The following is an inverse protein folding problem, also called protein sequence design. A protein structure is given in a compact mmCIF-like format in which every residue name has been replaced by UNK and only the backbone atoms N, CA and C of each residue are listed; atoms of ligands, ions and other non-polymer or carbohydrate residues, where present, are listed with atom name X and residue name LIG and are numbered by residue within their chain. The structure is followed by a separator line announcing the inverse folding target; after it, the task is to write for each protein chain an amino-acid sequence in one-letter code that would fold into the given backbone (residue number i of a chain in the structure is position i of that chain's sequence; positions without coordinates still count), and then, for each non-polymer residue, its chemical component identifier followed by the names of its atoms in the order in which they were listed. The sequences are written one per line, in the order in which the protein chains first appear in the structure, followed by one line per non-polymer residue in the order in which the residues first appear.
data_IF_156237605173
#
_entry.id   IF_156237605173
#
_cell.length_a   1.000
_cell.length_b   1.000
_cell.length_c   1.000
_cell.angle_alpha   90.00
_cell.angle_beta   90.00
_cell.angle_gamma   90.00
#
_symmetry.space_group_name_H-M   'P 1'
#
loop_
_entity.id
_entity.type
_entity.pdbx_description
1 polymer ?
#
# COMPACT_ATOMS: atom_id res chain seq x y z
N UNK A 1 -15.32 -10.50 8.64
CA UNK A 1 -14.41 -9.41 8.76
C UNK A 1 -14.79 -8.44 7.44
N UNK A 2 -15.12 -7.31 8.30
CA UNK A 2 -16.03 -6.33 7.76
C UNK A 2 -15.13 -5.73 6.49
N UNK A 3 -15.28 -4.63 5.50
CA UNK A 3 -14.65 -3.68 4.75
C UNK A 3 -14.66 -2.33 5.81
N UNK A 4 -13.25 -1.90 5.56
CA UNK A 4 -12.47 -0.94 6.52
C UNK A 4 -11.84 0.39 5.20
N UNK A 5 -12.86 0.82 4.71
CA UNK A 5 -12.72 1.87 3.82
C UNK A 5 -10.90 2.47 4.14
N UNK A 6 -10.67 3.43 5.86
CA UNK A 6 -9.72 3.46 5.90
C UNK A 6 -8.60 2.95 5.97
N UNK A 7 -8.65 1.53 6.40
CA UNK A 7 -7.38 0.91 6.17
C UNK A 7 -7.15 0.17 4.97
N UNK A 8 -8.32 0.23 3.64
CA UNK A 8 -7.83 -0.05 2.41
C UNK A 8 -6.79 0.85 1.92
N UNK A 9 -7.28 2.28 2.05
CA UNK A 9 -6.72 3.84 1.68
C UNK A 9 -4.99 4.01 2.23
N UNK A 10 -5.19 3.38 3.39
CA UNK A 10 -3.74 3.39 4.46
C UNK A 10 -2.67 2.12 4.03
N UNK A 11 -3.27 1.20 3.39
CA UNK A 11 -2.55 0.41 2.66
C UNK A 11 -2.12 0.44 0.89
N UNK A 12 -3.22 1.37 0.36
CA UNK A 12 -3.07 1.76 -0.78
C UNK A 12 -1.49 2.63 -0.78
N UNK A 13 -1.53 3.91 0.38
CA UNK A 13 -0.57 5.11 0.99
C UNK A 13 0.63 4.27 0.48
N UNK A 14 0.34 3.23 1.91
CA UNK A 14 1.69 2.68 1.98
C UNK A 14 2.29 1.31 0.61
N UNK A 15 1.41 1.19 -0.11
CA UNK A 15 1.96 0.78 -1.56
C UNK A 15 2.22 1.66 -1.89
N UNK A 16 1.69 2.29 -2.32
CA UNK A 16 2.12 3.78 -3.97
C UNK A 16 3.97 4.25 -2.86
N UNK A 17 3.80 4.86 -1.60
CA UNK A 17 4.98 5.49 -1.29
C UNK A 17 5.79 4.21 -1.01
N UNK A 18 5.71 3.54 -0.48
CA UNK A 18 6.89 2.82 -0.01
C UNK A 18 7.61 1.66 -1.07
N UNK A 19 6.70 1.10 -2.27
CA UNK A 19 7.36 0.36 -3.38
C UNK A 19 7.55 0.96 -4.67
N UNK A 20 6.91 2.25 -4.76
CA UNK A 20 6.85 2.95 -5.89
C UNK A 20 7.39 4.12 -6.18
N UNK A 21 7.00 4.95 -4.39
CA UNK A 21 7.70 6.11 -4.25
C UNK A 21 7.19 6.69 -5.53
N UNK A 22 5.91 7.25 -6.04
CA UNK A 22 5.02 7.51 -6.73
C UNK A 22 3.54 8.29 -6.14
N UNK A 23 3.87 9.75 -6.28
CA UNK A 23 2.80 10.81 -6.41
C UNK A 23 1.31 9.69 -7.04
N UNK A 24 0.25 10.56 -6.52
CA UNK A 24 -1.31 10.21 -7.01
C UNK A 24 -1.43 10.57 -7.98
N UNK A 25 -0.74 11.40 -8.88
CA UNK A 25 -0.88 11.68 -10.15
C UNK A 25 -0.06 10.90 -10.89
N UNK A 26 0.99 10.54 -10.82
CA UNK A 26 1.67 9.19 -11.40
C UNK A 26 1.18 8.28 -11.45
N UNK A 27 0.55 7.42 -10.16
CA UNK A 27 0.28 6.47 -10.72
C UNK A 27 -1.48 6.46 -11.05
N UNK A 28 -2.10 7.18 -10.83
CA UNK A 28 -3.44 7.53 -11.73
C UNK A 28 -2.81 7.63 -13.50
N UNK A 29 -1.67 8.12 -13.66
CA UNK A 29 -1.39 8.30 -15.16
C UNK A 29 -0.90 6.38 -15.47
N UNK A 30 -0.02 6.18 -14.47
CA UNK A 30 0.54 4.83 -14.76
C UNK A 30 -0.45 3.72 -14.74
N UNK A 31 -1.75 3.62 -14.16
CA UNK A 31 -3.03 2.63 -14.11
C UNK A 31 -4.20 3.65 -15.16
N UNK A 32 -3.75 4.60 -15.70
CA UNK A 32 -5.36 5.11 -16.01
C UNK A 32 -6.73 5.23 -15.43
N UNK A 33 -6.16 5.57 -13.79
CA UNK A 33 -7.10 5.82 -12.76
C UNK A 33 -7.30 7.04 -12.80
N UNK A 34 -8.42 7.60 -13.64
CA UNK A 34 -9.25 9.07 -13.15
C UNK A 34 -9.81 9.11 -11.30
N UNK A 35 -9.15 10.15 -11.02
CA UNK A 35 -9.19 10.73 -9.58
C UNK A 35 -8.65 9.55 -8.69
N UNK A 36 -7.67 9.24 -9.11
CA UNK A 36 -6.99 8.26 -8.12
C UNK A 36 -6.90 8.60 -6.45
N UNK A 37 -6.29 10.23 -6.62
CA UNK A 37 -6.40 11.03 -5.17
C UNK A 37 -7.78 11.54 -4.68
N UNK A 38 -8.68 10.64 -5.14
CA UNK A 38 -10.37 10.69 -4.59
C UNK A 38 -10.64 9.65 -3.91
N UNK A 39 -9.65 8.66 -4.57
CA UNK A 39 -10.02 7.16 -3.98
C UNK A 39 -9.32 7.15 -2.72
N UNK A 40 -7.57 7.78 -2.56
CA UNK A 40 -6.70 8.09 -1.26
C UNK A 40 -7.17 8.97 -0.26
N UNK A 41 -8.22 10.01 -0.83
CA UNK A 41 -8.87 10.65 -0.03
C UNK A 41 -10.42 10.23 0.06
N UNK A 42 -10.36 9.30 0.05
CA UNK A 42 -12.13 8.35 0.74
C UNK A 42 -12.76 9.73 -0.01
N UNK A 43 -13.14 10.69 -0.91
CA UNK A 43 -14.00 11.20 -1.85
C UNK A 43 -14.50 10.32 -2.71
N UNK A 44 -14.03 9.07 -3.23
CA UNK A 44 -14.43 8.18 -4.11
C UNK A 44 -14.38 6.72 -4.34
N UNK A 45 -15.30 5.63 -3.92
CA UNK A 45 -15.18 4.38 -4.08
C UNK A 45 -14.22 3.44 -5.40
N UNK A 46 -13.17 2.82 -4.50
CA UNK A 46 -12.41 2.16 -5.35
C UNK A 46 -13.61 1.25 -6.24
N UNK A 47 -13.65 1.44 -7.55
CA UNK A 47 -14.12 0.13 -8.51
C UNK A 47 -13.56 -0.93 -8.45
N UNK A 48 -14.38 -1.74 -9.00
CA UNK A 48 -13.77 -3.43 -9.12
C UNK A 48 -12.89 -3.25 -9.82
N UNK A 49 -12.74 -2.68 -11.59
CA UNK A 49 -11.85 -2.39 -12.14
C UNK A 49 -10.62 -1.79 -11.76
N UNK A 50 -10.35 -0.45 -11.21
CA UNK A 50 -9.49 0.01 -10.21
C UNK A 50 -8.42 -1.06 -9.35
N UNK A 51 -9.73 -1.54 -8.37
CA UNK A 51 -8.98 -2.76 -7.23
C UNK A 51 -7.95 -3.59 -8.21
N UNK A 52 -9.01 -4.16 -9.46
CA UNK A 52 -8.18 -5.26 -10.15
C UNK A 52 -6.69 -4.69 -10.84
N UNK A 53 -6.52 -3.52 -11.35
CA UNK A 53 -5.41 -2.64 -11.69
C UNK A 53 -4.07 -2.89 -10.37
N UNK A 54 -4.88 -2.06 -9.81
CA UNK A 54 -3.62 -2.03 -8.39
C UNK A 54 -3.33 -3.29 -7.80
N UNK A 55 -4.25 -4.06 -7.55
CA UNK A 55 -3.97 -6.12 -7.14
C UNK A 55 -2.56 -6.52 -8.14
N UNK A 56 -2.81 -6.06 -9.66
CA UNK A 56 -1.69 -6.31 -10.75
C UNK A 56 -0.15 -5.71 -10.84
N UNK A 57 -0.85 -4.63 -10.50
CA UNK A 57 0.31 -3.39 -10.58
C UNK A 57 1.57 -3.80 -9.27
N UNK A 58 0.74 -4.01 -8.06
CA UNK A 58 1.27 -4.17 -7.15
C UNK A 58 1.62 -5.32 -6.64
N UNK A 59 1.27 -6.33 -7.16
CA UNK A 59 1.02 -8.28 -7.11
C UNK A 59 0.81 -8.44 -5.72
N UNK A 60 -0.73 -8.04 -5.53
CA UNK A 60 -1.44 -8.36 -4.57
C UNK A 60 -2.60 -9.02 -4.68
N UNK A 61 -3.65 -9.27 -4.14
CA UNK A 61 -4.65 -10.37 -3.76
C UNK A 61 -5.14 -8.77 -3.51
N UNK A 62 -7.18 -9.55 -4.31
CA UNK A 62 -7.85 -7.88 -3.94
C UNK A 62 -8.21 -8.32 -2.62
N UNK A 63 -8.37 -10.02 -1.79
CA UNK A 63 -8.67 -9.94 -0.54
C UNK A 63 -7.99 -9.04 0.56
N UNK A 64 -6.69 -9.45 0.65
CA UNK A 64 -5.28 -8.76 1.36
C UNK A 64 -5.46 -7.23 1.31
N UNK A 65 -6.14 -6.72 0.08
CA UNK A 65 -5.79 -5.28 -0.67
C UNK A 65 -7.21 -5.36 0.43
N UNK A 66 -8.19 -5.27 0.57
CA UNK A 66 -9.81 -5.24 0.96
C UNK A 66 -9.34 -5.13 2.42
N UNK A 67 -9.05 -6.23 3.18
CA UNK A 67 -9.37 -7.03 4.48
C UNK A 67 -7.96 -7.02 5.40
N UNK A 68 -6.84 -6.66 4.42
CA UNK A 68 -5.81 -6.76 5.66
C UNK A 68 -5.09 -8.41 6.03
N UNK A 69 -5.65 -9.58 5.76
CA UNK A 69 -5.76 -10.80 5.63
C UNK A 69 -4.32 -11.32 5.46
N UNK A 70 -3.53 -11.73 6.57
CA UNK A 70 -2.04 -11.77 5.93
C UNK A 70 -1.81 -13.33 4.95
N UNK A 71 -2.83 -14.40 5.73
CA UNK A 71 -2.95 -15.39 4.46
C UNK A 71 -2.95 -15.39 3.38
N UNK A 72 -3.73 -13.99 2.76
CA UNK A 72 -3.69 -14.15 1.40
C UNK A 72 -3.08 -12.94 0.55
N UNK A 73 -1.89 -12.93 1.42
CA UNK A 73 -0.55 -11.77 0.97
C UNK A 73 0.66 -12.55 0.08
N UNK A 74 0.58 -12.08 -1.20
CA UNK A 74 1.43 -12.88 -2.10
C UNK A 74 3.12 -12.87 -1.18
N UNK A 75 3.44 -13.98 -1.51
CA UNK A 75 5.05 -13.70 -1.11
C UNK A 75 6.17 -12.76 -1.66
N UNK A 76 5.94 -12.27 -2.59
CA UNK A 76 6.49 -10.99 -3.31
C UNK A 76 6.62 -9.79 -2.35
N UNK A 77 4.87 -9.59 -1.83
CA UNK A 77 5.14 -8.62 -1.08
C UNK A 77 5.59 -8.94 0.47
N UNK A 78 5.23 -9.66 0.89
CA UNK A 78 5.43 -10.03 2.16
C UNK A 78 7.25 -10.27 2.27
N UNK A 79 7.97 -10.22 1.62
CA UNK A 79 9.46 -9.67 1.59
C UNK A 79 9.58 -8.35 1.48
N UNK A 80 8.57 -7.93 0.58
CA UNK A 80 8.92 -6.23 0.84
C UNK A 80 8.51 -5.67 1.90
N UNK A 81 7.41 -6.01 2.85
CA UNK A 81 6.93 -5.24 4.04
C UNK A 81 8.27 -5.82 4.81
N UNK A 82 8.16 -7.30 4.94
CA UNK A 82 9.56 -7.75 5.94
C UNK A 82 10.91 -6.56 5.74
N UNK A 83 11.65 -6.44 4.73
CA UNK A 83 12.47 -5.40 4.44
C UNK A 83 12.28 -3.78 4.74
N UNK A 84 10.76 -3.53 4.55
CA UNK A 84 10.72 -2.28 5.15
C UNK A 84 10.52 -1.72 6.79
N UNK A 85 9.76 -2.84 7.30
CA UNK A 85 10.08 -3.32 8.82
C UNK A 85 11.16 -3.25 9.21
N UNK A 86 11.79 -4.08 8.79
CA UNK A 86 14.04 -4.12 8.80
C UNK A 86 14.39 -2.94 8.72
N UNK A 87 14.03 -1.84 7.54
CA UNK A 87 14.90 -0.94 7.49
C UNK A 87 14.32 0.46 8.86
N UNK A 88 12.98 0.53 8.98
CA UNK A 88 12.43 0.88 10.33
C UNK A 88 13.24 0.79 11.56
N UNK A 89 13.28 -0.59 11.88
CA UNK A 89 14.13 -1.08 13.18
C UNK A 89 15.54 -0.92 12.98
N UNK A 90 15.82 -0.21 12.24
CA UNK A 90 17.29 0.02 11.77
C UNK A 90 17.57 1.63 12.26
N UNK A 91 16.41 2.12 11.60
CA UNK A 91 16.65 3.73 11.98
C UNK A 91 16.32 3.78 13.17
N UNK A 92 15.42 3.51 14.19
CA UNK A 92 15.07 3.49 15.35
C UNK A 92 16.67 2.88 16.48
N UNK A 93 17.22 2.08 15.88
CA UNK A 93 17.98 1.36 16.54
C UNK A 93 19.52 2.44 16.53
N UNK A 94 19.88 2.79 15.45
CA UNK A 94 21.16 4.11 15.00
C UNK A 94 20.45 5.51 16.05
N UNK A 95 19.26 5.34 16.76
CA UNK A 95 19.39 6.88 17.15
C UNK A 95 19.66 6.39 18.77
N UNK A 96 19.43 5.93 19.38
CA UNK A 96 19.47 5.20 20.57
C UNK A 96 21.40 4.76 21.24
N UNK A 97 22.09 4.74 19.89
CA UNK A 97 23.62 4.83 19.87
C UNK A 97 24.23 5.76 20.05
N UNK A 98 23.26 7.08 20.03
CA UNK A 98 23.98 9.27 19.76
C UNK A 98 23.99 9.49 21.15
N UNK A 99 23.67 8.68 22.23
CA UNK A 99 23.16 9.86 23.40
C UNK A 99 24.01 8.90 24.43
N UNK A 100 25.01 8.75 24.77
CA UNK A 100 25.76 8.33 25.69
C UNK A 100 27.62 8.98 25.42
#
# INVERSE_FOLDING_TARGET
MDFNEEEFVQRLVFLRQTFRNMSQREIGRALQINGYSDIEGMRKRCHCENLLKLCRFYDVTADWLLTGDPTTLKESVRQLIDREVMRQVRRTTSISKVAI
#
